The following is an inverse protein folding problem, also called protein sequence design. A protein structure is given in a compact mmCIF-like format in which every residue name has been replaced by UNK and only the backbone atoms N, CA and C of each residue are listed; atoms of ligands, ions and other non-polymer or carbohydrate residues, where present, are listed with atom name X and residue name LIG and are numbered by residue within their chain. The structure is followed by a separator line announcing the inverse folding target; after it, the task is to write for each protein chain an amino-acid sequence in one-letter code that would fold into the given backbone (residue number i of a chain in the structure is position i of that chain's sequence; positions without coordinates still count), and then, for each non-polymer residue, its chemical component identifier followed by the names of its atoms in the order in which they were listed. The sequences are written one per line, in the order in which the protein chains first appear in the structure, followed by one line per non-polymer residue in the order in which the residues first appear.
data_IF_602685299891
#
_entry.id   IF_602685299891
#
_cell.length_a   1.000
_cell.length_b   1.000
_cell.length_c   1.000
_cell.angle_alpha   90.00
_cell.angle_beta   90.00
_cell.angle_gamma   90.00
#
_symmetry.space_group_name_H-M   'P 1'
#
loop_
_entity.id
_entity.type
_entity.pdbx_description
1 polymer ?
#
# COMPACT_ATOMS: atom_id res chain seq x y z
N UNK A 1 -11.01 -0.90 -5.10
CA UNK A 1 -10.38 -1.32 -5.88
C UNK A 1 -8.99 -2.32 -5.17
N UNK A 2 -8.32 -1.50 -4.12
CA UNK A 2 -7.54 -2.03 -3.62
C UNK A 2 -8.11 -3.22 -2.46
N UNK A 3 -9.43 -3.34 -1.81
CA UNK A 3 -10.24 -4.79 -0.92
C UNK A 3 -10.60 -6.06 -1.63
N UNK A 4 -10.55 -5.70 -3.12
CA UNK A 4 -10.59 -6.27 -4.13
C UNK A 4 -9.58 -7.72 -4.44
N UNK A 5 -8.25 -6.99 -4.72
CA UNK A 5 -6.97 -7.28 -4.80
C UNK A 5 -6.73 -8.33 -3.41
N UNK A 6 -6.77 -7.86 -2.12
CA UNK A 6 -6.67 -8.88 -0.84
C UNK A 6 -7.20 -9.78 -1.07
N UNK A 7 -8.25 -9.92 -1.32
CA UNK A 7 -9.42 -11.03 -1.74
C UNK A 7 -8.81 -12.25 -2.47
N UNK A 8 -8.56 -11.71 -3.53
CA UNK A 8 -8.26 -12.62 -4.71
C UNK A 8 -6.46 -13.17 -4.60
N UNK A 9 -5.92 -12.38 -3.63
CA UNK A 9 -4.32 -12.47 -3.03
C UNK A 9 -4.50 -13.46 -1.90
N UNK A 10 -5.66 -13.24 -1.48
CA UNK A 10 -5.59 -14.55 -0.25
C UNK A 10 -6.40 -15.74 -0.86
N UNK A 11 -6.93 -15.76 -1.97
CA UNK A 11 -8.03 -16.76 -2.20
C UNK A 11 -6.40 -17.31 -3.08
N UNK A 12 -5.67 -17.16 -4.51
CA UNK A 12 -4.64 -17.88 -4.50
C UNK A 12 -3.39 -18.27 -3.70
N UNK A 13 -3.24 -17.48 -2.56
CA UNK A 13 -1.60 -17.91 -1.68
C UNK A 13 -2.42 -19.32 -1.49
N UNK A 14 -3.54 -19.98 -1.21
CA UNK A 14 -3.97 -21.28 -0.60
C UNK A 14 -3.60 -22.46 -1.67
N UNK A 15 -3.45 -21.83 -2.84
CA UNK A 15 -3.23 -22.47 -4.22
C UNK A 15 -1.50 -22.41 -4.69
N UNK A 16 -0.51 -21.20 -3.74
CA UNK A 16 0.27 -21.13 -4.40
C UNK A 16 0.52 -20.14 -5.58
N UNK A 17 -0.73 -19.74 -6.25
CA UNK A 17 -0.55 -19.08 -7.22
C UNK A 17 0.21 -17.95 -7.36
N UNK A 18 1.46 -17.55 -7.79
CA UNK A 18 1.38 -16.20 -8.26
C UNK A 18 0.93 -15.19 -8.82
N UNK A 19 0.58 -14.26 -8.16
CA UNK A 19 -0.36 -12.71 -8.77
C UNK A 19 0.65 -11.54 -9.10
N UNK A 20 0.64 -11.14 -9.76
CA UNK A 20 1.12 -10.02 -10.49
C UNK A 20 0.01 -8.98 -10.81
N UNK A 21 0.10 -7.90 -9.76
CA UNK A 21 -0.53 -6.37 -10.24
C UNK A 21 0.06 -5.52 -11.02
N UNK A 22 -0.51 -4.81 -12.11
CA UNK A 22 -0.30 -3.93 -13.02
C UNK A 22 -0.09 -2.43 -12.11
N UNK A 23 -1.23 -1.95 -11.15
CA UNK A 23 -1.49 -1.10 -10.68
C UNK A 23 -2.18 -1.23 -9.47
N UNK A 24 -1.90 -1.96 -8.56
CA UNK A 24 -2.12 -1.98 -7.24
C UNK A 24 -0.70 -1.23 -6.38
N UNK A 25 -1.87 0.28 -5.59
CA UNK A 25 -0.73 0.85 -4.91
C UNK A 25 -1.01 0.56 -3.62
N UNK A 26 -1.84 -0.24 -3.11
CA UNK A 26 -2.10 -0.77 -1.63
C UNK A 26 -0.83 -1.03 -0.67
N UNK A 27 -0.52 -0.74 0.58
CA UNK A 27 0.99 -0.93 1.36
C UNK A 27 0.36 -1.82 1.83
N UNK A 28 -0.53 -2.91 2.54
CA UNK A 28 -0.86 -3.88 3.23
C UNK A 28 -0.45 -5.10 2.28
N UNK A 29 -0.52 -5.09 0.57
CA UNK A 29 -0.04 -6.11 0.07
C UNK A 29 1.32 -5.93 -0.17
N UNK A 30 2.41 -5.27 0.32
CA UNK A 30 3.96 -5.78 0.55
C UNK A 30 3.95 -6.54 2.02
N UNK A 31 3.55 -6.66 2.55
CA UNK A 31 3.44 -7.74 3.83
C UNK A 31 4.12 -8.98 3.03
N UNK A 32 5.14 -10.18 2.97
CA UNK A 32 5.29 -11.23 2.69
C UNK A 32 5.13 -12.18 3.91
N UNK A 33 4.93 -11.74 4.48
CA UNK A 33 3.97 -12.89 5.72
C UNK A 33 3.01 -13.21 5.26
N UNK A 34 2.01 -12.20 5.04
CA UNK A 34 0.57 -12.31 4.49
C UNK A 34 0.91 -12.90 2.62
N UNK A 35 1.26 -12.20 2.28
CA UNK A 35 0.99 -11.77 0.90
C UNK A 35 2.29 -12.67 -0.05
N UNK A 36 3.10 -13.46 0.43
CA UNK A 36 4.23 -14.13 0.19
C UNK A 36 4.06 -14.41 -1.67
N UNK A 37 3.09 -14.70 -2.24
CA UNK A 37 2.65 -14.69 -3.80
C UNK A 37 2.62 -13.74 -4.27
N UNK A 38 2.24 -12.79 -3.86
CA UNK A 38 2.07 -11.44 -4.34
C UNK A 38 3.13 -10.46 -5.17
N UNK A 39 2.89 -9.87 -6.14
CA UNK A 39 4.01 -8.69 -6.59
C UNK A 39 3.08 -7.75 -7.34
N UNK A 40 4.31 -6.49 -7.43
CA UNK A 40 3.30 -5.81 -8.27
C UNK A 40 4.65 -4.87 -8.96
N UNK A 41 4.03 -3.86 -10.07
CA UNK A 41 5.04 -3.07 -11.04
C UNK A 41 4.85 -1.81 -10.77
N UNK A 42 4.03 -1.44 -9.61
CA UNK A 42 4.09 0.31 -9.16
C UNK A 42 4.27 0.23 -7.36
N UNK A 43 4.75 1.22 -6.99
CA UNK A 43 5.01 1.07 -5.89
C UNK A 43 4.05 1.37 -5.15
N UNK A 44 4.52 1.13 -3.47
CA UNK A 44 3.41 1.46 -2.71
C UNK A 44 2.98 3.00 -2.22
N UNK A 45 1.65 3.10 -1.63
CA UNK A 45 1.37 5.00 -1.56
C UNK A 45 2.39 4.61 -0.26
N UNK A 46 2.97 4.15 0.44
CA UNK A 46 4.40 4.30 1.53
C UNK A 46 4.82 5.31 0.71
N UNK A 47 5.57 5.08 -0.54
CA UNK A 47 6.64 5.45 -1.18
C UNK A 47 6.35 7.45 -1.35
N UNK A 48 4.72 7.43 -1.68
CA UNK A 48 4.43 8.48 -1.66
C UNK A 48 4.26 9.20 -0.25
N UNK A 49 3.84 8.87 0.84
CA UNK A 49 3.97 9.39 1.88
C UNK A 49 5.44 9.65 2.68
N UNK A 50 6.35 8.77 2.38
CA UNK A 50 7.94 9.23 2.56
C UNK A 50 8.01 10.55 1.77
N UNK A 51 7.32 10.47 0.43
CA UNK A 51 7.85 11.74 -0.14
C UNK A 51 7.44 13.30 0.33
N UNK A 52 6.19 12.62 0.88
CA UNK A 52 5.60 14.39 1.35
C UNK A 52 6.48 14.31 2.81
N UNK A 53 6.86 13.54 3.81
CA UNK A 53 7.69 13.46 5.12
C UNK A 53 9.10 14.38 4.62
N UNK A 54 9.87 13.98 2.94
CA UNK A 54 11.48 14.09 2.90
C UNK A 54 10.83 15.74 2.95
N UNK A 55 9.54 16.11 2.26
CA UNK A 55 9.64 17.47 1.60
C UNK A 55 9.33 18.66 2.97
N UNK A 56 8.40 17.88 3.79
CA UNK A 56 7.95 18.47 5.21
C UNK A 56 9.50 18.75 6.16
N UNK A 57 10.04 17.80 5.99
CA UNK A 57 11.70 17.76 6.73
C UNK A 57 11.69 18.90 5.97
N UNK A 58 12.90 19.00 4.44
CA UNK A 58 13.56 19.88 4.06
C UNK A 58 12.83 20.62 4.38
N UNK A 59 11.98 21.91 4.60
CA UNK A 59 11.31 22.88 4.60
C UNK A 59 11.25 23.08 5.89
N UNK A 60 11.70 22.16 6.95
CA UNK A 60 11.44 22.24 8.39
C UNK A 60 10.41 23.12 8.94
N UNK A 61 9.29 22.16 8.03
CA UNK A 61 7.84 22.40 9.03
C UNK A 61 7.00 21.72 10.24
N UNK A 62 6.84 23.14 11.28
CA UNK A 62 6.53 22.28 13.06
C UNK A 62 5.86 21.81 12.89
N UNK A 63 4.82 21.95 12.21
CA UNK A 63 3.38 21.55 12.38
C UNK A 63 2.69 20.72 10.79
N UNK A 64 2.45 20.10 11.27
CA UNK A 64 1.54 18.86 10.16
C UNK A 64 0.27 18.23 10.76
N UNK A 65 -0.68 18.30 9.67
CA UNK A 65 -2.39 18.04 10.37
C UNK A 65 -2.64 16.85 9.12
N UNK A 66 -3.65 15.68 9.12
CA UNK A 66 -3.87 14.94 8.48
C UNK A 66 -5.30 14.83 8.61
N UNK A 67 -5.62 15.16 7.51
CA UNK A 67 -7.47 14.74 6.87
C UNK A 67 -7.58 13.33 6.47
N UNK A 68 -8.24 12.44 6.71
CA UNK A 68 -8.25 11.61 6.09
C UNK A 68 -9.94 10.97 6.12
N UNK A 69 -9.96 9.98 4.93
CA UNK A 69 -11.45 9.21 4.67
C UNK A 69 -11.36 8.30 5.90
N UNK A 70 -12.53 7.60 6.86
CA UNK A 70 -12.65 6.61 7.43
C UNK A 70 -12.80 5.10 6.78
N UNK A 71 -12.03 5.01 6.07
CA UNK A 71 -12.02 3.72 4.63
C UNK A 71 -10.57 3.30 4.81
N UNK A 72 -10.36 2.00 4.16
CA UNK A 72 -9.23 1.19 3.83
C UNK A 72 -8.25 2.18 3.51
N UNK A 73 -8.45 3.14 2.48
CA UNK A 73 -7.33 3.88 2.33
C UNK A 73 -7.01 5.02 2.74
N UNK A 74 -8.03 5.48 3.38
CA UNK A 74 -7.65 6.78 4.35
C UNK A 74 -6.90 5.99 5.91
N UNK A 75 -7.30 4.86 6.26
CA UNK A 75 -6.83 4.43 7.44
C UNK A 75 -5.23 3.56 7.53
N UNK A 76 -4.72 3.61 6.26
CA UNK A 76 -3.53 2.82 5.95
C UNK A 76 -2.02 4.06 5.99
#
# INVERSE_FOLDING_TARGET
MKGFLIAVANLLRLFRIVQVSPASTNADLSDKSRFEYFARTVPSDDYQAMAMVEIAVRFKWTYVSLVYSADEYGEL
#
